data_IF_978630269245
#
_entry.id   IF_978630269245
#
_cell.length_a   1.000
_cell.length_b   1.000
_cell.length_c   1.000
_cell.angle_alpha   90.00
_cell.angle_beta   90.00
_cell.angle_gamma   90.00
#
_symmetry.space_group_name_H-M   'P 1'
#
loop_
_entity.id
_entity.type
_entity.pdbx_description
1 polymer ?
#
# COMPACT_ATOMS: atom_id res chain seq x y z
N UNK A 1 13.97 -13.06 11.98
CA UNK A 1 12.70 -11.80 11.86
C UNK A 1 12.94 -11.01 10.79
N UNK A 2 12.26 -10.78 9.73
CA UNK A 2 12.47 -10.15 8.46
C UNK A 2 12.86 -8.68 9.61
N UNK A 3 13.84 -7.82 8.87
CA UNK A 3 13.45 -6.08 8.59
C UNK A 3 12.44 -5.98 8.18
N UNK A 4 11.96 -4.37 7.91
CA UNK A 4 10.50 -3.71 7.63
C UNK A 4 11.60 -3.33 6.03
N UNK A 5 12.99 -3.07 6.11
CA UNK A 5 13.44 -3.09 4.61
C UNK A 5 13.59 -4.45 3.65
N UNK A 6 14.01 -5.71 4.77
CA UNK A 6 13.52 -6.79 3.66
C UNK A 6 11.99 -7.25 3.35
N UNK A 7 11.25 -6.80 4.16
CA UNK A 7 9.92 -7.10 4.20
C UNK A 7 9.28 -5.81 2.70
N UNK A 8 9.81 -4.82 2.51
CA UNK A 8 9.62 -3.83 1.25
C UNK A 8 10.13 -4.39 0.09
N UNK A 9 11.26 -5.12 0.41
CA UNK A 9 11.84 -5.59 -0.82
C UNK A 9 11.07 -6.83 -1.31
N UNK A 10 10.57 -7.52 -0.97
CA UNK A 10 9.91 -8.39 -0.88
C UNK A 10 8.55 -7.88 -1.40
N UNK A 11 7.98 -6.85 -1.04
CA UNK A 11 6.45 -6.37 -1.35
C UNK A 11 6.98 -5.50 -2.71
N UNK A 12 7.99 -5.06 -3.13
CA UNK A 12 8.00 -3.86 -3.85
C UNK A 12 7.90 -3.98 -5.46
N UNK A 13 8.72 -5.45 -6.16
CA UNK A 13 8.40 -6.15 -7.18
C UNK A 13 6.74 -6.40 -7.97
N UNK A 14 6.06 -6.21 -6.35
CA UNK A 14 4.37 -6.40 -6.75
C UNK A 14 3.57 -5.37 -6.34
N UNK A 15 4.00 -4.88 -5.98
CA UNK A 15 3.30 -3.39 -5.53
C UNK A 15 3.97 -2.03 -6.61
N UNK A 16 4.96 -1.93 -6.98
CA UNK A 16 5.89 -0.69 -7.35
C UNK A 16 5.22 -1.12 -9.30
N UNK A 17 4.43 0.11 -9.51
CA UNK A 17 4.54 0.49 -10.95
C UNK A 17 2.97 1.05 -11.09
N UNK A 18 2.37 0.94 -12.57
CA UNK A 18 1.31 1.15 -12.86
C UNK A 18 -0.21 0.51 -12.53
N UNK A 19 -0.96 0.80 -12.02
CA UNK A 19 -2.36 -0.23 -11.82
C UNK A 19 -3.58 0.64 -12.41
N UNK A 20 -3.50 -0.58 -13.60
CA UNK A 20 -5.36 0.15 -13.89
C UNK A 20 -6.16 -1.44 -14.05
N UNK A 21 -7.08 -0.99 -13.83
CA UNK A 21 -8.71 -1.90 -13.28
C UNK A 21 -9.29 -1.17 -14.62
N UNK A 22 -9.40 -0.73 -15.67
CA UNK A 22 -10.07 -0.44 -16.88
C UNK A 22 -11.21 0.52 -16.10
N UNK A 23 -10.92 1.70 -15.03
CA UNK A 23 -11.79 2.20 -14.95
C UNK A 23 -11.76 3.87 -15.29
N UNK A 24 -10.75 3.78 -16.46
CA UNK A 24 -10.30 5.02 -16.74
C UNK A 24 -9.38 5.99 -16.42
N UNK A 25 -8.74 5.41 -15.40
CA UNK A 25 -7.79 6.23 -14.19
C UNK A 25 -6.74 5.32 -14.21
N UNK A 26 -5.40 5.40 -14.12
CA UNK A 26 -4.18 4.63 -13.56
C UNK A 26 -4.17 5.56 -12.15
N UNK A 27 -3.61 4.49 -11.47
CA UNK A 27 -2.64 4.70 -10.42
C UNK A 27 -1.44 4.17 -10.62
N UNK A 28 -0.51 5.17 -9.99
CA UNK A 28 1.35 4.52 -10.31
C UNK A 28 1.89 4.74 -8.80
N UNK A 29 2.11 3.35 -8.23
CA UNK A 29 2.95 3.53 -6.84
C UNK A 29 4.30 3.80 -7.60
N UNK A 30 4.81 4.90 -7.09
CA UNK A 30 6.66 5.08 -7.17
C UNK A 30 7.46 4.75 -6.49
N UNK A 31 7.21 4.78 -5.14
CA UNK A 31 7.77 4.12 -3.81
C UNK A 31 6.78 3.27 -3.01
N UNK A 32 7.32 2.83 -1.69
CA UNK A 32 6.82 2.11 -0.82
C UNK A 32 7.59 1.84 0.37
N UNK A 33 6.92 2.40 1.49
CA UNK A 33 8.08 2.09 3.02
C UNK A 33 6.97 1.35 3.73
N UNK A 34 7.86 0.46 4.59
CA UNK A 34 7.21 -0.31 5.50
C UNK A 34 7.32 0.44 7.02
N UNK A 35 6.62 0.45 7.51
CA UNK A 35 6.95 0.89 9.19
C UNK A 35 5.69 0.08 10.40
N UNK A 36 6.60 -0.87 10.94
CA UNK A 36 6.35 -1.86 11.84
C UNK A 36 6.12 -1.11 13.07
N UNK A 37 4.84 -1.15 14.02
CA UNK A 37 4.69 -0.38 15.51
C UNK A 37 4.20 -1.86 16.00
N UNK A 38 5.02 -2.96 16.90
CA UNK A 38 4.57 -3.79 17.86
C UNK A 38 4.26 -4.73 16.78
N UNK A 39 2.63 -5.35 16.79
CA UNK A 39 2.15 -6.87 16.05
C UNK A 39 1.66 -6.45 15.21
N UNK A 40 1.78 -4.86 14.74
CA UNK A 40 1.21 -4.41 12.95
C UNK A 40 2.27 -3.49 12.37
N UNK A 41 1.90 -3.84 11.18
CA UNK A 41 2.55 -2.64 10.29
C UNK A 41 1.70 -1.69 9.68
N UNK A 42 2.30 -0.94 8.96
CA UNK A 42 1.73 0.08 7.69
C UNK A 42 2.45 0.04 6.30
N UNK A 43 1.52 -0.05 5.41
CA UNK A 43 2.32 0.14 4.48
C UNK A 43 2.33 1.64 3.78
N UNK A 44 2.98 2.73 3.43
CA UNK A 44 2.74 3.42 2.74
C UNK A 44 3.18 3.60 1.48
N UNK A 45 2.40 3.91 0.73
CA UNK A 45 2.67 4.20 -0.91
C UNK A 45 2.33 5.18 -1.34
N UNK A 46 3.79 5.88 -2.11
CA UNK A 46 3.59 7.29 -2.39
C UNK A 46 3.11 6.82 -4.32
N UNK A 47 2.00 7.88 -4.66
CA UNK A 47 1.09 7.12 -5.64
C UNK A 47 1.01 8.27 -6.37
N UNK A 48 1.22 8.47 -7.73
CA UNK A 48 0.91 9.23 -8.71
C UNK A 48 -0.49 9.10 -9.57
N UNK A 49 -1.14 10.19 -9.13
CA UNK A 49 -2.46 9.78 -9.70
C UNK A 49 -3.26 10.86 -10.79
N UNK A 50 -4.56 10.52 -11.21
CA UNK A 50 -4.44 12.01 -11.61
C UNK A 50 -4.57 13.52 -11.56
N UNK A 51 -4.73 13.56 -9.86
CA UNK A 51 -5.07 15.16 -9.39
C UNK A 51 -3.63 14.75 -8.60
N UNK A 52 -2.69 14.44 -9.35
CA UNK A 52 -1.41 14.79 -8.21
C UNK A 52 -0.84 13.39 -7.07
N UNK A 53 -0.02 14.09 -6.82
CA UNK A 53 1.21 13.33 -5.94
C UNK A 53 0.83 13.02 -4.75
N UNK A 54 0.33 11.37 -4.20
CA UNK A 54 0.01 11.25 -2.85
C UNK A 54 0.72 10.57 -2.00
N UNK A 55 1.11 10.13 -0.78
CA UNK A 55 1.02 9.34 0.06
C UNK A 55 -0.01 8.99 0.96
N UNK A 56 -0.20 7.49 0.81
CA UNK A 56 -1.43 7.01 1.25
C UNK A 56 -0.96 6.07 2.60
N UNK A 57 -1.56 5.90 3.63
CA UNK A 57 -1.24 5.00 4.52
C UNK A 57 -2.24 3.86 4.31
N UNK A 58 -1.79 2.74 3.90
CA UNK A 58 -2.73 1.22 4.38
C UNK A 58 -1.86 0.68 5.73
N UNK A 59 -2.94 0.63 6.87
CA UNK A 59 -3.34 -0.48 8.24
C UNK A 59 -3.04 -1.37 8.00
N UNK A 60 -1.84 -2.61 8.77
CA UNK A 60 -2.11 -4.09 8.23
C UNK A 60 -2.11 -4.65 9.56
N UNK A 61 -2.93 -5.92 9.60
CA UNK A 61 -3.33 -6.09 11.22
C UNK A 61 -2.12 -7.06 11.50
N UNK A 62 -2.80 -8.40 12.87
CA UNK A 62 -1.82 -8.93 13.25
C UNK A 62 -1.99 -10.14 12.18
N UNK A 63 -2.79 -10.75 11.29
CA UNK A 63 -2.67 -11.86 10.53
C UNK A 63 -1.74 -11.94 9.38
N UNK A 64 -1.20 -9.95 8.79
CA UNK A 64 -0.21 -10.00 8.14
C UNK A 64 1.12 -9.72 8.52
N UNK A 65 1.17 -9.54 9.99
CA UNK A 65 2.69 -9.52 10.34
C UNK A 65 3.53 -10.64 10.20
N UNK A 66 3.16 -11.94 9.58
CA UNK A 66 3.59 -12.99 9.09
C UNK A 66 4.56 -12.92 8.17
N UNK A 67 4.49 -11.68 7.39
CA UNK A 67 4.99 -11.15 6.43
C UNK A 67 6.79 -10.85 6.91
N UNK A 68 7.03 -10.87 8.33
CA UNK A 68 8.19 -10.77 8.93
C UNK A 68 9.02 -11.82 9.50
N UNK A 69 8.38 -13.22 8.73
CA UNK A 69 8.69 -14.79 9.05
C UNK A 69 10.16 -14.27 8.51
N UNK A 70 11.14 -15.43 8.46
CA UNK A 70 12.45 -15.24 7.46
C UNK A 70 11.90 -16.05 6.47
N UNK A 71 10.88 -16.94 6.22
CA UNK A 71 10.24 -17.31 4.86
C UNK A 71 8.97 -17.13 4.77
N UNK A 72 8.42 -16.13 4.43
CA UNK A 72 6.93 -15.57 4.37
C UNK A 72 6.38 -16.31 2.90
N UNK A 73 5.25 -16.90 3.01
CA UNK A 73 5.05 -18.08 2.04
C UNK A 73 4.34 -16.96 1.01
N UNK A 74 5.16 -16.98 -0.87
CA UNK A 74 4.75 -16.61 -1.54
C UNK A 74 2.99 -16.09 -1.81
N UNK A 75 2.06 -17.08 -1.53
CA UNK A 75 0.40 -16.58 -1.21
C UNK A 75 0.20 -15.70 -0.34
N UNK A 76 1.14 -15.27 0.60
CA UNK A 76 0.88 -14.52 1.67
C UNK A 76 0.99 -12.92 1.01
N UNK A 77 2.34 -13.12 0.34
CA UNK A 77 3.39 -11.59 -0.57
C UNK A 77 2.44 -11.32 -1.31
N UNK A 78 1.65 -12.80 -2.34
CA UNK A 78 0.71 -11.68 -3.28
C UNK A 78 -0.76 -11.16 -2.98
N UNK A 79 -1.12 -12.05 -1.59
CA UNK A 79 -2.00 -12.01 -1.11
C UNK A 79 -2.31 -10.03 -0.86
N UNK A 80 -1.30 -9.52 0.26
CA UNK A 80 -0.81 -8.28 0.16
C UNK A 80 -1.22 -7.33 -0.45
N UNK A 81 -0.29 -7.45 -1.48
CA UNK A 81 -0.11 -6.81 -2.72
C UNK A 81 -1.57 -6.64 -3.61
N UNK A 82 -2.37 -7.75 -3.13
CA UNK A 82 -3.50 -7.38 -3.98
C UNK A 82 -4.52 -6.75 -3.26
N UNK A 83 -4.54 -6.85 -1.75
CA UNK A 83 -5.26 -6.28 -0.91
C UNK A 83 -5.15 -4.34 -0.66
N UNK A 84 -3.48 -4.37 -0.83
CA UNK A 84 -2.76 -3.14 -1.43
C UNK A 84 -3.49 -2.52 -2.74
N UNK A 85 -3.59 -3.02 -3.28
CA UNK A 85 -4.13 -2.38 -4.77
C UNK A 85 -5.40 -2.15 -4.83
N UNK A 86 -7.02 -3.24 -4.11
CA UNK A 86 -7.87 -2.94 -3.80
C UNK A 86 -8.16 -1.80 -2.99
N UNK A 87 -7.30 -1.81 -1.87
CA UNK A 87 -7.73 -0.66 -0.83
C UNK A 87 -7.10 0.92 -1.20
N UNK A 88 -6.29 0.86 -2.71
CA UNK A 88 -5.85 1.83 -3.33
C UNK A 88 -7.23 2.24 -3.74
N UNK A 89 -7.52 1.39 -4.58
CA UNK A 89 -8.89 2.17 -5.74
C UNK A 89 -9.92 2.50 -5.46
N UNK A 90 -10.03 1.68 -3.95
CA UNK A 90 -11.32 2.17 -3.18
C UNK A 90 -10.98 3.49 -2.40
N UNK A 91 -9.88 3.60 -2.04
CA UNK A 91 -9.19 5.24 -1.37
C UNK A 91 -9.06 6.09 -2.43
N UNK A 92 -9.30 5.70 -3.83
CA UNK A 92 -9.26 6.59 -4.76
C UNK A 92 -10.53 7.15 -4.80
N UNK A 93 -11.60 6.16 -5.27
CA UNK A 93 -12.76 6.58 -5.16
C UNK A 93 -13.45 7.29 -4.05
N UNK A 94 -13.55 7.15 -3.32
CA UNK A 94 -13.46 7.48 -1.77
C UNK A 94 -12.76 8.58 -1.04
N UNK A 95 -11.77 8.95 -1.43
CA UNK A 95 -11.06 10.11 -0.62
C UNK A 95 -11.62 11.44 -0.29
N UNK A 96 -12.68 12.03 -1.47
CA UNK A 96 -12.96 13.09 -1.54
C UNK A 96 -14.60 12.93 -0.71
N UNK A 97 -15.20 12.18 -0.64
CA UNK A 97 -16.31 11.63 0.11
C UNK A 97 -16.37 11.41 1.28
N UNK A 98 -15.73 10.47 1.53
CA UNK A 98 -15.22 10.27 3.07
C UNK A 98 -14.34 10.38 3.88
N UNK A 99 -14.96 10.58 4.96
CA UNK A 99 -13.99 11.40 6.46
C UNK A 99 -12.78 10.71 6.49
N UNK A 100 -13.24 9.26 7.02
CA UNK A 100 -12.17 8.08 6.80
C UNK A 100 -10.99 8.33 5.98
N UNK A 101 -11.77 7.90 4.71
CA UNK A 101 -10.36 7.65 3.43
C UNK A 101 -9.47 9.16 3.15
N UNK A 102 -10.08 9.95 3.45
CA UNK A 102 -9.49 11.61 3.50
C UNK A 102 -8.12 11.91 4.81
N UNK A 103 -8.14 11.06 5.63
CA UNK A 103 -7.38 10.97 6.68
C UNK A 103 -5.97 9.71 6.18
N UNK A 104 -6.13 9.02 5.04
CA UNK A 104 -5.26 8.06 4.65
C UNK A 104 -4.12 8.85 4.11
N UNK A 105 -4.73 9.79 2.85
CA UNK A 105 -4.53 10.23 1.96
C UNK A 105 -3.04 11.80 2.86
N UNK A 106 -2.09 11.68 2.07
CA UNK A 106 -1.88 13.44 2.20
C UNK A 106 -1.18 14.02 0.48
N UNK A 107 -1.51 15.07 0.19
CA UNK A 107 -1.18 15.24 -0.94
C UNK A 107 0.15 15.55 -0.91
N UNK A 108 1.69 15.26 -1.77
CA UNK A 108 2.54 15.69 -1.54
C UNK A 108 2.63 16.93 -2.40
N UNK A 109 2.60 17.30 -3.46
CA UNK A 109 2.78 18.05 -4.26
C UNK A 109 2.03 19.87 -3.86
N UNK A 110 1.56 19.89 -2.81
CA UNK A 110 0.60 21.11 -2.12
C UNK A 110 2.09 22.17 -1.31
#
# INVERSE_FOLDING_TARGET
MLTVEEVRDLLAPRVVGAWDQGGGFTLEVVDLEVVQRGRQFSVYLEVVAPDGRWLVRCDRGSGESHLFNPCPPETLLAWVATALRIEMFEWWETKGAERRTAKQGVRLDG
#
